data_IF_278206513604
#
_entry.id   IF_278206513604
#
_cell.length_a   1.000
_cell.length_b   1.000
_cell.length_c   1.000
_cell.angle_alpha   90.00
_cell.angle_beta   90.00
_cell.angle_gamma   90.00
#
_symmetry.space_group_name_H-M   'P 1'
#
loop_
_entity.id
_entity.type
_entity.pdbx_description
1 polymer ?
#
# COMPACT_ATOMS: atom_id res chain seq x y z
N UNK A 1 -25.62 7.87 -1.57
CA UNK A 1 -24.61 8.69 -2.07
C UNK A 1 -23.94 7.05 -2.43
N UNK A 2 -23.30 7.24 -3.70
CA UNK A 2 -22.64 6.09 -4.54
C UNK A 2 -21.46 5.61 -3.73
N UNK A 3 -21.04 4.23 -3.15
CA UNK A 3 -20.13 3.92 -2.62
C UNK A 3 -18.42 3.63 -3.26
N UNK A 4 -18.07 4.42 -2.80
CA UNK A 4 -16.56 4.68 -4.10
C UNK A 4 -15.82 3.10 -3.97
N UNK A 5 -15.42 2.75 -5.42
CA UNK A 5 -14.65 1.56 -5.95
C UNK A 5 -13.81 1.18 -4.95
N UNK A 6 -13.27 -0.02 -4.33
CA UNK A 6 -12.50 -0.36 -3.57
C UNK A 6 -10.75 -0.48 -4.48
N UNK A 7 -10.53 0.44 -5.17
CA UNK A 7 -9.42 0.84 -5.98
C UNK A 7 -8.72 2.11 -4.95
N UNK A 8 -7.68 2.32 -4.90
CA UNK A 8 -6.71 3.37 -5.22
C UNK A 8 -6.62 4.01 -6.68
N UNK A 9 -7.19 5.16 -6.73
CA UNK A 9 -7.26 5.53 -8.20
C UNK A 9 -5.87 6.84 -8.50
N UNK A 10 -6.00 6.93 -9.86
CA UNK A 10 -4.89 8.15 -9.80
C UNK A 10 -5.02 9.25 -8.65
N UNK A 11 -6.12 10.21 -8.60
CA UNK A 11 -6.36 11.13 -7.68
C UNK A 11 -5.39 10.62 -6.57
N UNK A 12 -6.08 9.26 -5.72
CA UNK A 12 -5.88 8.92 -4.18
C UNK A 12 -4.37 8.65 -4.46
N UNK A 13 -3.74 8.64 -5.35
CA UNK A 13 -2.19 8.16 -5.17
C UNK A 13 -1.48 9.78 -5.49
N UNK A 14 -2.00 10.72 -5.57
CA UNK A 14 -1.53 11.62 -5.78
C UNK A 14 -1.83 12.86 -4.02
N UNK A 15 -2.62 12.36 -3.89
CA UNK A 15 -3.18 12.96 -2.18
C UNK A 15 -2.55 12.04 -1.29
N UNK A 16 -1.92 10.77 -1.92
CA UNK A 16 -0.76 10.17 -0.72
C UNK A 16 0.50 10.17 -0.53
N UNK A 17 0.63 10.66 -2.19
CA UNK A 17 2.47 11.16 -2.60
C UNK A 17 2.54 12.59 -1.53
N UNK A 18 1.38 13.47 -1.57
CA UNK A 18 1.64 14.98 -1.11
C UNK A 18 1.59 15.06 0.79
N UNK A 19 0.46 13.78 0.86
CA UNK A 19 0.66 13.51 2.75
C UNK A 19 1.73 12.69 2.83
N UNK A 20 2.56 12.14 2.14
CA UNK A 20 3.71 11.40 2.69
C UNK A 20 4.54 12.51 2.42
N UNK A 21 4.71 13.61 1.82
CA UNK A 21 6.12 14.51 1.58
C UNK A 21 5.97 15.47 2.81
N UNK A 22 4.33 15.75 3.35
CA UNK A 22 4.13 16.02 4.22
C UNK A 22 4.88 15.38 5.35
N UNK A 23 4.62 14.63 5.65
CA UNK A 23 4.98 13.86 7.27
C UNK A 23 6.70 13.40 7.22
N UNK A 24 7.25 13.52 5.93
CA UNK A 24 8.63 13.20 5.35
C UNK A 24 9.68 14.88 6.09
N UNK A 25 8.77 15.73 5.10
CA UNK A 25 8.92 17.26 5.77
C UNK A 25 9.27 17.70 6.94
N UNK A 26 7.80 17.59 7.80
CA UNK A 26 7.53 17.48 9.50
C UNK A 26 8.57 16.78 10.03
N UNK A 27 9.20 15.54 9.83
CA UNK A 27 10.52 15.11 10.66
C UNK A 27 11.49 15.49 10.30
N UNK A 28 12.18 15.97 8.97
CA UNK A 28 13.22 16.55 8.59
C UNK A 28 13.54 18.08 9.29
N UNK A 29 12.38 18.69 9.59
CA UNK A 29 12.37 19.57 10.57
C UNK A 29 12.59 19.83 12.30
N UNK A 30 11.67 18.57 12.62
CA UNK A 30 11.83 18.44 13.93
C UNK A 30 12.51 17.76 14.67
N UNK A 31 13.83 16.84 13.68
CA UNK A 31 14.98 16.78 13.86
C UNK A 31 15.98 17.64 13.72
N UNK A 32 15.92 18.39 13.23
CA UNK A 32 16.60 19.87 12.82
C UNK A 32 16.79 20.39 14.32
N UNK A 33 15.01 20.76 14.12
CA UNK A 33 15.57 21.87 15.33
C UNK A 33 15.25 21.36 16.93
N UNK A 34 15.33 19.73 16.99
CA UNK A 34 16.21 19.04 18.19
C UNK A 34 17.32 19.18 18.75
N UNK A 35 17.92 19.48 17.48
CA UNK A 35 19.89 19.53 17.66
C UNK A 35 19.98 21.08 18.11
N UNK A 36 19.18 22.02 17.61
CA UNK A 36 19.54 23.12 18.03
C UNK A 36 18.82 23.69 19.32
N UNK A 37 17.92 23.01 20.09
CA UNK A 37 17.47 23.02 21.57
C UNK A 37 18.29 22.94 22.65
N UNK A 38 18.24 23.49 23.54
CA UNK A 38 18.73 23.05 24.93
C UNK A 38 17.87 21.85 25.95
N UNK A 39 16.32 22.73 25.94
CA UNK A 39 15.55 21.81 27.05
C UNK A 39 15.07 20.53 26.57
N UNK A 40 15.68 19.76 27.70
CA UNK A 40 15.06 18.63 26.98
C UNK A 40 14.18 17.85 27.23
N UNK A 41 13.01 18.93 28.05
CA UNK A 41 11.42 18.80 27.84
C UNK A 41 10.94 18.87 25.90
N UNK A 42 11.61 20.01 25.30
CA UNK A 42 11.01 20.04 24.64
C UNK A 42 11.88 18.95 23.62
N UNK A 43 12.90 18.88 23.48
CA UNK A 43 13.45 17.58 22.90
C UNK A 43 12.76 16.50 22.75
N UNK A 44 12.58 15.78 23.82
CA UNK A 44 11.41 14.94 24.05
C UNK A 44 10.24 14.46 23.36
N UNK A 45 9.61 16.02 23.09
CA UNK A 45 8.30 16.23 22.58
C UNK A 45 8.44 16.47 20.95
N UNK A 46 9.42 16.77 20.79
CA UNK A 46 10.18 16.55 18.84
C UNK A 46 10.26 15.31 19.04
N UNK A 47 10.83 14.45 19.72
CA UNK A 47 11.45 12.95 19.57
C UNK A 47 9.88 12.28 19.31
N UNK A 48 8.62 12.52 19.98
CA UNK A 48 7.15 11.75 20.25
C UNK A 48 6.68 12.34 19.18
N UNK A 49 6.88 13.44 18.64
CA UNK A 49 6.35 14.03 17.14
C UNK A 49 7.10 13.33 16.12
N UNK A 50 8.16 13.46 16.39
CA UNK A 50 9.12 12.25 14.96
C UNK A 50 8.30 10.76 14.49
N UNK A 51 8.53 10.38 15.84
CA UNK A 51 7.99 8.73 15.63
C UNK A 51 6.52 8.93 15.69
N UNK A 52 5.21 9.70 15.71
CA UNK A 52 4.13 9.79 15.37
C UNK A 52 4.09 10.05 13.71
N UNK A 53 4.67 11.03 13.21
CA UNK A 53 4.84 11.03 11.72
C UNK A 53 5.73 10.27 10.95
N UNK A 54 6.41 9.02 11.36
CA UNK A 54 6.74 8.35 11.07
C UNK A 54 6.26 6.63 10.98
N UNK A 55 5.13 6.68 11.63
CA UNK A 55 3.81 5.77 11.71
C UNK A 55 3.28 6.34 10.88
N UNK A 56 2.67 7.71 10.83
CA UNK A 56 1.70 8.22 9.66
C UNK A 56 2.28 7.90 8.24
N UNK A 57 3.47 7.95 8.15
CA UNK A 57 4.10 7.91 6.72
C UNK A 57 3.99 6.11 6.27
N UNK A 58 4.47 5.34 7.49
CA UNK A 58 4.57 3.76 7.12
C UNK A 58 3.16 3.49 6.78
N UNK A 59 2.46 4.11 7.66
CA UNK A 59 0.36 3.95 6.97
C UNK A 59 0.62 4.39 5.69
N UNK A 60 0.70 5.46 5.68
CA UNK A 60 0.37 5.93 4.19
C UNK A 60 1.10 4.77 3.40
N UNK A 61 2.35 4.64 3.11
CA UNK A 61 3.26 3.76 2.39
C UNK A 61 2.41 2.13 1.95
N UNK A 62 1.95 1.96 3.07
CA UNK A 62 1.17 0.40 3.60
C UNK A 62 -0.22 0.42 2.00
N UNK A 63 -0.79 1.61 2.19
CA UNK A 63 -2.14 1.78 1.11
C UNK A 63 -1.63 2.20 -0.29
N UNK A 64 0.35 2.11 -0.46
CA UNK A 64 0.01 1.88 -1.97
C UNK A 64 0.93 0.52 -2.40
N UNK A 65 1.21 -0.54 -1.48
CA UNK A 65 1.70 -1.78 -1.80
C UNK A 65 0.54 -2.31 -2.10
N UNK A 66 0.94 -2.85 -2.98
CA UNK A 66 -0.42 -4.06 -3.85
C UNK A 66 0.22 -4.72 -3.64
N UNK A 67 0.15 -6.26 -3.03
CA UNK A 67 0.21 -7.55 -2.86
C UNK A 67 -0.53 -8.40 -4.36
N UNK A 68 -0.34 -8.26 -5.01
CA UNK A 68 -1.19 -9.17 -6.45
C UNK A 68 -1.03 -10.45 -6.20
N UNK A 69 -0.01 -11.18 -5.11
CA UNK A 69 0.42 -12.64 -5.51
C UNK A 69 -0.78 -13.58 -5.08
N UNK A 70 -1.78 -13.04 -3.91
CA UNK A 70 -2.95 -13.56 -4.16
C UNK A 70 -3.70 -14.02 -5.63
N UNK A 71 -3.81 -12.34 -6.39
CA UNK A 71 -4.93 -12.31 -7.38
C UNK A 71 -4.23 -12.95 -8.77
N UNK A 72 -2.65 -13.20 -8.45
CA UNK A 72 -2.32 -13.81 -10.08
C UNK A 72 -2.49 -14.93 -9.53
N UNK A 73 -2.10 -15.61 -8.25
CA UNK A 73 -2.23 -17.46 -7.91
C UNK A 73 -3.91 -17.93 -8.53
N UNK A 74 -4.67 -17.05 -8.42
CA UNK A 74 -6.37 -17.32 -8.38
C UNK A 74 -6.20 -16.84 -10.03
N UNK A 75 -5.77 -16.58 -10.74
CA UNK A 75 -5.70 -16.05 -12.04
C UNK A 75 -5.15 -17.43 -12.62
N UNK A 76 -4.48 -18.17 -11.95
CA UNK A 76 -3.46 -18.90 -12.81
C UNK A 76 -4.48 -20.42 -12.10
N UNK A 77 -4.75 -20.34 -11.51
CA UNK A 77 -5.40 -21.92 -11.30
C UNK A 77 -6.75 -21.97 -12.24
N UNK A 78 -7.28 -20.56 -12.43
CA UNK A 78 -8.61 -20.85 -13.41
C UNK A 78 -8.05 -20.79 -14.69
N UNK A 79 -6.93 -20.30 -15.01
CA UNK A 79 -6.55 -21.29 -16.46
C UNK A 79 -5.97 -22.24 -16.68
N UNK A 80 -5.94 -22.93 -15.56
CA UNK A 80 -5.27 -24.65 -15.61
C UNK A 80 -6.49 -25.00 -15.17
N UNK A 81 -7.50 -24.85 -14.92
CA UNK A 81 -8.81 -25.36 -14.57
C UNK A 81 -9.44 -25.39 -16.48
N UNK A 82 -10.09 -24.55 -17.08
CA UNK A 82 -10.35 -23.84 -18.15
C UNK A 82 -9.37 -24.84 -19.36
N UNK A 83 -7.83 -25.13 -18.87
CA UNK A 83 -7.21 -25.79 -20.56
C UNK A 83 -7.69 -27.33 -19.96
N UNK A 84 -7.69 -27.84 -18.88
CA UNK A 84 -8.24 -29.21 -18.68
C UNK A 84 -9.99 -29.48 -18.68
N UNK A 85 -10.73 -28.90 -18.78
CA UNK A 85 -11.95 -28.69 -19.16
C UNK A 85 -12.19 -28.99 -20.87
N UNK A 86 -11.40 -27.96 -21.42
CA UNK A 86 -11.19 -28.14 -22.89
C UNK A 86 -10.43 -29.36 -23.59
N UNK A 87 -9.63 -29.91 -22.79
CA UNK A 87 -9.08 -31.53 -23.34
C UNK A 87 -9.89 -32.31 -23.01
N UNK A 88 -10.77 -32.82 -22.44
CA UNK A 88 -11.75 -33.34 -22.12
C UNK A 88 -12.70 -33.38 -22.57
N UNK A 89 -13.29 -32.43 -23.26
CA UNK A 89 -14.31 -32.50 -24.37
C UNK A 89 -14.01 -33.16 -25.88
N UNK A 90 -12.98 -32.77 -25.99
CA UNK A 90 -11.91 -33.24 -27.21
C UNK A 90 -12.09 -35.12 -26.93
N UNK A 91 -11.31 -35.41 -25.91
CA UNK A 91 -11.42 -36.59 -25.42
C UNK A 91 -12.76 -37.35 -25.78
N UNK A 92 -13.99 -36.96 -25.52
CA UNK A 92 -15.21 -37.29 -25.12
C UNK A 92 -15.84 -37.58 -26.31
N UNK A 93 -16.35 -36.94 -27.40
CA UNK A 93 -16.12 -36.81 -28.78
C UNK A 93 -15.24 -38.11 -29.65
N UNK A 94 -14.51 -38.56 -29.62
CA UNK A 94 -13.82 -39.18 -30.17
C UNK A 94 -14.08 -40.46 -29.08
N UNK A 95 -14.83 -40.92 -28.61
CA UNK A 95 -14.97 -42.27 -28.12
C UNK A 95 -16.92 -42.74 -28.37
N UNK A 96 -17.46 -41.72 -28.58
CA UNK A 96 -18.34 -42.14 -29.72
C UNK A 96 -18.64 -42.08 -31.04
#
# INVERSE_FOLDING_TARGET
MPTPPKMVSTKDLLYLKDMMAWQLLAIKRYHHLSQELQNQTLKQMLGQLIDMHKAHYQTLLGYTQINNEQAIQQFNQQMMQAAQMGGQVNQAQMRA
#
